data_IF_980972507639
#
_entry.id   IF_980972507639
#
_cell.length_a   1.000
_cell.length_b   1.000
_cell.length_c   1.000
_cell.angle_alpha   90.00
_cell.angle_beta   90.00
_cell.angle_gamma   90.00
#
_symmetry.space_group_name_H-M   'P 1'
#
loop_
_entity.id
_entity.type
_entity.pdbx_description
1 polymer ?
#
# COMPACT_ATOMS: atom_id res chain seq x y z
N UNK A 1 -76.85 -38.92 -44.87
CA UNK A 1 -76.69 -40.37 -43.81
C UNK A 1 -74.99 -40.23 -43.67
N UNK A 2 -74.99 -40.59 -42.35
CA UNK A 2 -73.80 -41.11 -41.51
C UNK A 2 -72.87 -39.53 -41.64
N UNK A 3 -72.50 -39.40 -40.28
CA UNK A 3 -72.40 -40.19 -38.96
C UNK A 3 -71.98 -39.28 -37.49
N UNK A 4 -72.82 -39.41 -37.17
CA UNK A 4 -71.99 -39.36 -35.34
C UNK A 4 -70.95 -38.53 -34.82
N UNK A 5 -71.21 -37.64 -33.91
CA UNK A 5 -70.47 -37.62 -32.80
C UNK A 5 -70.50 -36.25 -31.68
N UNK A 6 -71.40 -35.96 -31.18
CA UNK A 6 -70.88 -36.22 -29.88
C UNK A 6 -69.48 -35.67 -28.80
N UNK A 7 -69.28 -34.66 -28.39
CA UNK A 7 -69.68 -34.10 -27.17
C UNK A 7 -67.90 -34.85 -26.12
N UNK A 8 -67.78 -33.58 -25.82
CA UNK A 8 -67.27 -33.35 -23.88
C UNK A 8 -66.03 -32.20 -24.23
N UNK A 9 -66.91 -31.01 -23.41
CA UNK A 9 -65.58 -30.00 -23.85
C UNK A 9 -64.81 -30.66 -22.08
N UNK A 10 -63.75 -31.16 -21.96
CA UNK A 10 -63.23 -31.55 -20.81
C UNK A 10 -62.24 -31.21 -20.54
N UNK A 11 -62.40 -30.48 -19.49
CA UNK A 11 -60.86 -29.34 -19.11
C UNK A 11 -60.09 -30.64 -18.51
N UNK A 12 -58.60 -30.47 -19.17
CA UNK A 12 -57.51 -30.54 -18.52
C UNK A 12 -56.84 -29.99 -18.45
N UNK A 13 -57.29 -29.84 -16.82
CA UNK A 13 -55.99 -29.35 -15.97
C UNK A 13 -54.78 -29.69 -16.18
N UNK A 14 -53.48 -29.29 -16.82
CA UNK A 14 -52.76 -28.94 -16.88
C UNK A 14 -51.92 -28.41 -16.01
N UNK A 15 -51.76 -29.79 -14.78
CA UNK A 15 -50.28 -29.24 -13.44
C UNK A 15 -48.90 -28.65 -14.39
N UNK A 16 -48.54 -27.66 -14.68
CA UNK A 16 -46.96 -27.39 -15.06
C UNK A 16 -46.47 -27.01 -14.30
N UNK A 17 -45.96 -27.96 -13.83
CA UNK A 17 -44.87 -27.91 -12.67
C UNK A 17 -43.59 -27.60 -13.06
N UNK A 18 -43.61 -25.97 -13.28
CA UNK A 18 -42.55 -25.14 -13.81
C UNK A 18 -41.54 -25.15 -12.43
N UNK A 19 -40.32 -25.83 -12.42
CA UNK A 19 -39.51 -25.84 -11.72
C UNK A 19 -39.08 -24.25 -11.64
N UNK A 20 -39.06 -23.10 -10.69
CA UNK A 20 -38.45 -22.05 -10.54
C UNK A 20 -37.00 -22.40 -10.52
N UNK A 21 -36.70 -21.98 -11.58
CA UNK A 21 -34.95 -21.91 -12.11
C UNK A 21 -34.63 -20.50 -11.20
N UNK A 22 -34.28 -20.95 -9.55
CA UNK A 22 -34.01 -19.95 -9.07
C UNK A 22 -32.75 -19.10 -9.83
N UNK A 23 -32.83 -18.03 -11.07
CA UNK A 23 -31.77 -17.88 -11.37
C UNK A 23 -31.07 -16.53 -10.11
N UNK A 24 -29.88 -17.02 -9.24
CA UNK A 24 -29.86 -16.62 -8.52
C UNK A 24 -29.10 -15.17 -8.93
N UNK A 25 -30.05 -13.94 -8.89
CA UNK A 25 -29.51 -12.66 -8.61
C UNK A 25 -28.63 -12.31 -8.07
N UNK A 26 -27.07 -13.15 -8.10
CA UNK A 26 -26.22 -12.57 -7.57
C UNK A 26 -26.21 -10.68 -7.65
N UNK A 27 -26.50 -10.08 -6.07
CA UNK A 27 -26.05 -8.89 -6.44
C UNK A 27 -24.82 -8.59 -6.72
N UNK A 28 -24.47 -7.80 -8.12
CA UNK A 28 -23.36 -7.13 -9.22
C UNK A 28 -22.41 -7.10 -7.95
N UNK A 29 -21.90 -7.40 -7.33
CA UNK A 29 -20.21 -6.45 -6.58
C UNK A 29 -19.92 -5.93 -7.92
N UNK A 30 -19.62 -4.43 -7.77
CA UNK A 30 -18.92 -3.41 -8.35
C UNK A 30 -17.50 -3.54 -7.59
N UNK A 31 -16.23 -3.37 -8.70
CA UNK A 31 -15.31 -2.85 -8.53
C UNK A 31 -15.05 -1.76 -8.50
N UNK A 32 -14.19 -0.49 -7.68
CA UNK A 32 -14.60 0.51 -8.29
C UNK A 32 -12.82 0.78 -8.06
N UNK A 33 -12.32 0.95 -9.01
CA UNK A 33 -10.52 1.22 -9.51
C UNK A 33 -10.34 2.69 -8.34
N UNK A 34 -9.75 2.78 -7.29
CA UNK A 34 -9.75 4.02 -6.52
C UNK A 34 -7.84 4.44 -6.55
N UNK A 35 -7.08 3.39 -7.66
CA UNK A 35 -5.83 4.19 -7.96
C UNK A 35 -5.53 3.72 -9.16
N UNK A 36 -4.70 3.74 -10.07
CA UNK A 36 -4.30 3.35 -11.64
C UNK A 36 -3.97 1.84 -11.06
N UNK A 37 -4.45 0.62 -11.59
CA UNK A 37 -3.96 -0.85 -11.28
C UNK A 37 -3.63 -1.87 -12.36
N UNK A 38 -2.45 -2.56 -12.29
CA UNK A 38 -2.24 -3.20 -13.40
C UNK A 38 -3.89 -5.01 -13.31
N UNK A 39 -3.79 -4.68 -14.55
CA UNK A 39 -4.75 -6.02 -14.57
C UNK A 39 -4.25 -6.84 -15.14
N UNK A 40 -4.46 -7.98 -14.24
CA UNK A 40 -3.21 -9.61 -14.85
C UNK A 40 -3.91 -10.41 -15.44
N UNK A 41 -3.59 -11.50 -16.14
CA UNK A 41 -3.95 -12.95 -16.32
C UNK A 41 -4.61 -13.79 -14.94
N UNK A 42 -3.43 -13.54 -14.04
CA UNK A 42 -3.82 -14.67 -13.00
C UNK A 42 -3.08 -13.83 -11.88
N UNK A 43 -3.81 -14.14 -10.61
CA UNK A 43 -2.87 -13.31 -9.82
C UNK A 43 -1.21 -13.43 -9.51
N UNK A 44 -0.48 -11.69 -9.33
CA UNK A 44 0.42 -11.98 -9.87
C UNK A 44 1.29 -12.51 -10.98
N UNK A 45 0.52 -12.50 -11.70
CA UNK A 45 0.82 -13.09 -13.55
C UNK A 45 1.37 -11.84 -13.66
N UNK A 46 1.06 -12.05 -15.79
CA UNK A 46 1.38 -11.67 -16.60
C UNK A 46 0.36 -10.42 -17.03
N UNK A 47 0.72 -9.20 -16.90
CA UNK A 47 0.30 -7.78 -17.21
C UNK A 47 -0.31 -7.30 -18.29
N UNK A 48 -1.77 -7.82 -18.54
CA UNK A 48 -2.26 -7.50 -19.56
C UNK A 48 -3.17 -6.11 -20.10
N UNK A 49 -3.18 -5.37 -18.91
CA UNK A 49 -3.73 -3.62 -19.14
C UNK A 49 -3.29 -3.58 -17.35
N UNK A 50 -3.48 -1.83 -17.89
CA UNK A 50 -3.37 -0.69 -16.84
C UNK A 50 -4.64 0.02 -16.75
N UNK A 51 -5.97 -0.73 -15.54
CA UNK A 51 -7.04 0.39 -15.28
C UNK A 51 -6.57 1.77 -14.62
N UNK A 52 -7.31 2.58 -15.10
CA UNK A 52 -7.38 3.92 -14.73
C UNK A 52 -8.09 3.76 -13.42
N UNK A 53 -7.96 4.74 -12.52
CA UNK A 53 -8.45 5.21 -10.94
C UNK A 53 -10.25 6.01 -12.08
N UNK A 54 -11.25 5.65 -11.18
CA UNK A 54 -12.26 5.61 -11.20
C UNK A 54 -13.23 4.99 -12.06
N UNK A 55 -12.70 3.83 -12.90
CA UNK A 55 -13.36 2.97 -13.26
C UNK A 55 -14.23 1.83 -12.36
N UNK A 56 -15.21 1.53 -12.80
CA UNK A 56 -16.12 0.89 -12.11
C UNK A 56 -16.13 -0.76 -13.32
N UNK A 57 -15.80 -1.63 -12.27
CA UNK A 57 -16.10 -3.29 -13.05
C UNK A 57 -16.75 -4.32 -12.25
N UNK A 58 -17.49 -4.72 -12.73
CA UNK A 58 -18.36 -5.88 -11.99
C UNK A 58 -17.12 -7.03 -11.24
N UNK A 59 -17.51 -7.73 -10.48
CA UNK A 59 -16.48 -8.64 -9.92
C UNK A 59 -17.09 -9.90 -10.46
N UNK A 60 -16.21 -10.81 -10.59
CA UNK A 60 -17.02 -12.34 -10.91
C UNK A 60 -16.62 -13.04 -9.69
N UNK A 61 -15.01 -12.86 -9.15
CA UNK A 61 -14.80 -13.66 -8.17
C UNK A 61 -13.87 -13.37 -7.20
N UNK A 62 -13.76 -13.75 -6.05
CA UNK A 62 -12.38 -12.62 -5.02
C UNK A 62 -11.41 -14.31 -4.03
N UNK A 63 -10.08 -14.39 -4.38
CA UNK A 63 -9.26 -14.78 -4.03
C UNK A 63 -8.19 -14.28 -3.20
N UNK A 64 -8.53 -14.74 -1.92
CA UNK A 64 -7.09 -14.00 -1.45
C UNK A 64 -7.59 -12.25 -1.01
N UNK A 65 -5.87 -11.94 -1.57
CA UNK A 65 -5.71 -10.74 -2.27
C UNK A 65 -6.34 -10.06 -3.58
N UNK A 66 -6.95 -10.73 -4.27
CA UNK A 66 -7.33 -10.48 -5.55
C UNK A 66 -8.48 -10.73 -5.96
N UNK A 67 -9.01 -9.92 -6.73
CA UNK A 67 -10.54 -9.59 -7.09
C UNK A 67 -10.16 -9.99 -8.44
N UNK A 68 -11.28 -11.36 -9.21
CA UNK A 68 -11.37 -11.68 -10.32
C UNK A 68 -12.77 -10.33 -11.02
N UNK A 69 -12.40 -9.41 -11.91
CA UNK A 69 -13.26 -8.47 -12.78
C UNK A 69 -13.43 -8.61 -14.01
N UNK A 70 -14.66 -8.67 -14.65
CA UNK A 70 -14.67 -8.70 -15.73
C UNK A 70 -14.39 -6.95 -16.47
N UNK A 71 -13.27 -6.86 -17.40
CA UNK A 71 -13.30 -5.83 -17.96
C UNK A 71 -13.74 -5.83 -19.35
N UNK A 72 -14.70 -4.47 -19.71
CA UNK A 72 -15.41 -4.30 -21.10
C UNK A 72 -15.35 -2.61 -21.65
N UNK A 73 -15.40 -2.70 -23.03
CA UNK A 73 -15.19 -1.71 -23.41
C UNK A 73 -14.90 -1.38 -24.69
N UNK A 74 -14.67 -0.10 -25.14
CA UNK A 74 -14.70 -0.26 -26.85
C UNK A 74 -13.31 -0.18 -27.18
N UNK A 75 -12.10 -0.48 -28.05
CA UNK A 75 -10.85 -0.21 -28.37
C UNK A 75 -11.22 -0.16 -30.41
N UNK A 76 -10.25 0.42 -30.69
CA UNK A 76 -10.05 1.23 -32.10
C UNK A 76 -9.78 -0.05 -33.01
N UNK A 77 -10.28 -0.38 -33.89
CA UNK A 77 -10.63 -1.58 -34.55
C UNK A 77 -8.94 -1.87 -35.24
N UNK A 78 -8.14 -0.60 -35.89
CA UNK A 78 -7.02 -0.55 -37.01
C UNK A 78 -6.20 -1.24 -35.49
N UNK A 79 -5.97 -0.83 -34.40
CA UNK A 79 -5.22 -1.16 -33.03
C UNK A 79 -5.15 -2.59 -33.11
N UNK A 80 -6.01 -3.66 -33.49
CA UNK A 80 -6.38 -5.34 -33.00
C UNK A 80 -5.72 -6.09 -34.43
N UNK A 81 -5.73 -7.35 -34.37
CA UNK A 81 -5.47 -7.78 -35.17
C UNK A 81 -6.21 -9.56 -34.53
N UNK A 82 -6.80 -10.36 -35.65
CA UNK A 82 -7.55 -11.15 -35.30
C UNK A 82 -6.98 -12.45 -34.93
N UNK A 83 -7.06 -13.57 -34.04
CA UNK A 83 -5.90 -14.30 -33.44
C UNK A 83 -7.56 -15.73 -32.89
N UNK A 84 -7.04 -16.67 -32.74
CA UNK A 84 -7.47 -17.33 -32.18
C UNK A 84 -6.95 -18.72 -31.00
N UNK A 85 -5.76 -17.91 -30.36
CA UNK A 85 -5.16 -17.97 -29.41
C UNK A 85 -5.97 -18.41 -28.09
N UNK A 86 -6.02 -19.17 -27.34
CA UNK A 86 -7.07 -19.53 -25.97
C UNK A 86 -7.99 -19.17 -25.61
N UNK A 87 -8.79 -19.44 -27.12
CA UNK A 87 -10.35 -19.39 -27.70
C UNK A 87 -10.73 -17.67 -27.35
N UNK A 88 -9.90 -16.92 -28.00
CA UNK A 88 -10.01 -15.11 -28.28
C UNK A 88 -9.93 -15.24 -29.40
N UNK A 89 -10.73 -13.81 -29.96
CA UNK A 89 -11.01 -13.74 -31.45
C UNK A 89 -9.54 -13.12 -31.97
N UNK A 90 -9.64 -11.92 -30.88
CA UNK A 90 -8.33 -10.32 -30.75
C UNK A 90 -7.16 -10.40 -30.22
N UNK A 91 -6.49 -9.89 -30.20
CA UNK A 91 -5.06 -9.24 -29.88
C UNK A 91 -4.47 -7.65 -30.12
N UNK A 92 -4.31 -6.96 -29.26
CA UNK A 92 -4.09 -5.94 -29.30
C UNK A 92 -2.58 -6.16 -30.56
N UNK A 93 -2.54 -5.34 -31.33
CA UNK A 93 -1.31 -5.32 -32.44
C UNK A 93 -0.89 -3.89 -32.51
N UNK A 94 -1.24 -2.98 -31.68
CA UNK A 94 -0.44 -1.35 -31.62
C UNK A 94 0.77 -1.13 -30.36
N UNK A 95 1.96 -0.60 -31.18
CA UNK A 95 2.65 -0.53 -30.85
C UNK A 95 2.62 0.27 -29.36
N UNK A 96 3.08 -0.30 -28.42
CA UNK A 96 2.81 0.42 -26.96
C UNK A 96 1.62 0.76 -26.44
N UNK A 97 0.24 -0.54 -26.92
CA UNK A 97 -0.82 -1.21 -26.68
C UNK A 97 -1.97 0.10 -26.88
N UNK A 98 -2.94 0.04 -26.39
CA UNK A 98 -4.83 0.81 -26.85
C UNK A 98 -5.17 1.07 -25.66
N UNK A 99 -6.08 2.02 -25.97
CA UNK A 99 -7.12 2.62 -24.79
C UNK A 99 -8.40 1.88 -25.19
N UNK A 100 -8.92 1.36 -23.95
CA UNK A 100 -10.28 1.22 -23.44
C UNK A 100 -10.59 1.63 -23.48
N UNK A 101 -12.53 2.14 -24.21
CA UNK A 101 -13.48 2.89 -23.76
C UNK A 101 -14.27 2.87 -23.25
N UNK A 102 -15.53 3.19 -22.17
CA UNK A 102 -16.76 3.01 -21.83
C UNK A 102 -17.33 3.08 -22.92
N UNK A 103 -16.97 4.12 -24.10
CA UNK A 103 -18.26 4.43 -25.40
C UNK A 103 -16.71 4.43 -26.31
N UNK A 104 -17.54 4.04 -28.13
CA UNK A 104 -16.64 4.80 -28.75
C UNK A 104 -16.49 6.16 -28.73
N UNK A 105 -15.52 6.83 -28.82
CA UNK A 105 -14.36 8.19 -28.53
C UNK A 105 -14.40 8.56 -26.90
N UNK A 106 -14.94 7.89 -26.46
CA UNK A 106 -15.37 8.23 -24.71
C UNK A 106 -14.06 8.39 -23.78
N UNK A 107 -14.71 8.32 -22.54
CA UNK A 107 -13.23 8.44 -21.88
C UNK A 107 -12.87 6.95 -21.45
N UNK A 108 -11.32 7.04 -21.01
CA UNK A 108 -10.47 5.79 -21.01
C UNK A 108 -10.37 5.61 -19.93
N UNK A 109 -10.92 4.03 -19.95
CA UNK A 109 -10.85 3.62 -18.08
C UNK A 109 -9.78 2.45 -18.23
N UNK A 110 -9.05 2.24 -19.16
CA UNK A 110 -7.99 1.27 -19.38
C UNK A 110 -7.06 1.46 -20.30
N UNK A 111 -5.24 1.41 -20.13
CA UNK A 111 -4.49 0.89 -21.39
C UNK A 111 -4.42 -0.26 -21.34
N UNK A 112 -5.12 -1.26 -22.16
CA UNK A 112 -4.55 -2.51 -23.00
C UNK A 112 -2.72 -2.48 -23.60
N UNK A 113 -1.97 -3.67 -23.16
CA UNK A 113 -1.11 -3.76 -23.32
C UNK A 113 -0.90 -4.64 -24.65
N UNK A 114 -0.04 -4.48 -25.43
CA UNK A 114 0.42 -4.99 -26.71
C UNK A 114 0.44 -6.22 -26.13
N UNK A 115 0.19 -7.60 -27.32
CA UNK A 115 -0.06 -8.57 -27.03
C UNK A 115 -1.76 -9.18 -26.43
N UNK A 116 -2.57 -7.88 -25.41
CA UNK A 116 -3.20 -8.77 -24.98
C UNK A 116 -5.00 -9.37 -25.80
N UNK A 117 -5.02 -10.18 -25.11
CA UNK A 117 -5.53 -11.28 -25.73
C UNK A 117 -7.61 -10.92 -25.11
N UNK A 118 -8.45 -10.72 -26.37
CA UNK A 118 -9.57 -10.33 -25.95
C UNK A 118 -10.93 -11.03 -26.72
N UNK A 119 -11.76 -11.03 -26.06
CA UNK A 119 -13.19 -11.56 -26.88
C UNK A 119 -14.02 -10.61 -27.44
N UNK A 120 -14.38 -10.59 -28.47
CA UNK A 120 -15.21 -9.81 -29.22
C UNK A 120 -16.90 -9.80 -28.83
N UNK A 121 -17.18 -8.74 -28.93
CA UNK A 121 -18.88 -8.57 -28.65
C UNK A 121 -19.30 -8.33 -29.19
N UNK A 122 -19.28 -6.55 -29.68
CA UNK A 122 -19.66 -6.19 -30.91
C UNK A 122 -19.03 -5.44 -31.30
N UNK A 123 -19.64 -4.79 -32.55
CA UNK A 123 -18.59 -3.93 -33.56
C UNK A 123 -19.40 -2.86 -33.81
N UNK A 124 -19.31 -1.34 -33.76
CA UNK A 124 -19.78 0.16 -34.33
C UNK A 124 -18.49 0.63 -34.97
N UNK A 125 -18.70 0.98 -36.68
CA UNK A 125 -17.66 1.09 -37.40
C UNK A 125 -16.35 0.56 -37.37
N UNK A 126 -15.23 1.98 -36.64
CA UNK A 126 -14.08 1.33 -36.42
C UNK A 126 -13.88 1.15 -35.27
N UNK A 127 -15.20 0.63 -34.15
CA UNK A 127 -14.67 0.23 -33.05
C UNK A 127 -15.20 -1.02 -32.26
N UNK A 128 -14.21 -1.94 -32.13
CA UNK A 128 -14.89 -2.83 -31.41
C UNK A 128 -15.17 -2.92 -29.58
N UNK A 129 -16.13 -3.62 -29.74
CA UNK A 129 -16.27 -4.03 -28.15
C UNK A 129 -16.08 -5.33 -27.89
N UNK A 130 -15.41 -5.14 -26.59
CA UNK A 130 -14.33 -6.63 -26.20
C UNK A 130 -14.76 -6.54 -24.45
N UNK A 131 -14.98 -7.98 -24.11
CA UNK A 131 -14.58 -8.12 -22.97
C UNK A 131 -13.36 -9.27 -22.63
N UNK A 132 -12.29 -9.11 -21.33
CA UNK A 132 -11.59 -9.41 -20.91
C UNK A 132 -11.46 -9.85 -18.97
N UNK A 133 -11.92 -11.12 -19.19
CA UNK A 133 -11.43 -11.08 -17.82
C UNK A 133 -10.22 -11.15 -17.32
N UNK A 134 -9.56 -10.98 -16.05
CA UNK A 134 -8.71 -10.60 -15.18
C UNK A 134 -8.90 -9.89 -13.69
N UNK A 135 -7.59 -9.98 -13.27
CA UNK A 135 -7.20 -9.92 -11.61
C UNK A 135 -6.85 -8.53 -11.41
N UNK A 136 -7.22 -8.32 -10.32
CA UNK A 136 -6.99 -6.92 -9.50
C UNK A 136 -6.86 -6.70 -8.25
N UNK A 137 -5.78 -6.57 -7.59
CA UNK A 137 -5.11 -5.98 -6.46
C UNK A 137 -6.98 -5.69 -5.31
N UNK A 138 -7.24 -6.38 -4.55
CA UNK A 138 -7.50 -6.19 -3.89
C UNK A 138 -7.92 -4.81 -3.22
N UNK A 139 -6.67 -4.30 -2.81
CA UNK A 139 -6.61 -2.86 -1.82
C UNK A 139 -6.88 -1.74 -2.92
N UNK A 140 -6.70 -1.80 -4.26
CA UNK A 140 -6.75 -0.70 -5.67
C UNK A 140 -8.51 -0.92 -5.74
N UNK A 141 -8.98 -1.71 -5.29
CA UNK A 141 -10.73 -1.77 -5.43
C UNK A 141 -11.84 -1.39 -4.63
N UNK A 142 -12.37 -0.39 -4.62
CA UNK A 142 -13.63 -0.07 -3.70
C UNK A 142 -14.84 -1.13 -3.63
N UNK A 143 -15.27 -2.10 -2.90
CA UNK A 143 -16.27 -3.05 -3.53
C UNK A 143 -17.35 -2.25 -2.73
N UNK A 144 -18.75 -2.26 -3.86
CA UNK A 144 -20.22 -1.76 -3.66
C UNK A 144 -20.88 -3.01 -4.03
N UNK A 145 -21.67 -3.67 -2.84
CA UNK A 145 -22.40 -4.83 -2.86
C UNK A 145 -24.31 -4.50 -2.18
N UNK A 146 -25.19 -4.60 -2.55
CA UNK A 146 -26.08 -4.39 -2.08
C UNK A 146 -26.09 -6.11 -1.45
N UNK A 147 -26.04 -6.09 -0.29
CA UNK A 147 -26.35 -7.27 0.74
C UNK A 147 -27.41 -6.58 1.89
N UNK A 148 -28.76 -7.02 1.66
CA UNK A 148 -29.65 -6.93 2.52
C UNK A 148 -29.67 -7.61 3.62
N UNK A 149 -29.77 -7.26 5.04
CA UNK A 149 -30.09 -7.68 6.23
C UNK A 149 -28.97 -8.28 7.05
N UNK A 150 -28.30 -8.43 8.73
CA UNK A 150 -29.33 -8.01 9.51
C UNK A 150 -28.75 -7.56 10.95
N UNK A 151 -30.38 -6.55 11.27
CA UNK A 151 -29.70 -5.50 12.87
C UNK A 151 -29.05 -6.87 13.58
N UNK A 152 -28.13 -6.52 14.77
CA UNK A 152 -28.02 -6.88 15.89
C UNK A 152 -27.67 -5.61 16.85
N UNK A 153 -28.73 -4.93 17.23
CA UNK A 153 -28.18 -4.05 18.47
C UNK A 153 -27.88 -4.72 19.17
N UNK A 154 -26.64 -4.50 20.02
CA UNK A 154 -26.51 -4.51 21.30
C UNK A 154 -25.21 -3.65 21.88
N UNK A 155 -25.76 -2.74 22.48
CA UNK A 155 -25.13 -2.09 23.62
C UNK A 155 -25.12 -2.75 24.50
N UNK A 156 -24.34 -3.47 25.73
CA UNK A 156 -24.35 -2.35 27.29
C UNK A 156 -23.35 -1.57 27.27
N UNK A 157 -22.95 -0.45 28.24
CA UNK A 157 -21.84 -0.11 28.70
C UNK A 157 -21.53 -0.79 30.09
N UNK A 158 -20.50 -1.12 30.32
CA UNK A 158 -20.04 -1.76 31.65
C UNK A 158 -18.26 -1.18 31.66
N UNK A 159 -18.14 -0.50 32.65
CA UNK A 159 -16.70 0.31 33.24
C UNK A 159 -15.62 -0.85 33.72
N UNK A 160 -14.33 -0.65 33.13
CA UNK A 160 -13.65 -1.06 34.91
C UNK A 160 -12.26 -1.22 33.80
N UNK A 161 -11.04 0.08 34.54
CA UNK A 161 -9.65 -0.29 33.87
C UNK A 161 -9.01 -1.02 35.25
N UNK A 162 -7.88 -1.57 35.26
CA UNK A 162 -6.79 -1.05 34.58
C UNK A 162 -5.21 -2.34 33.62
N UNK A 163 -5.06 -1.55 32.82
CA UNK A 163 -3.95 -1.83 32.66
C UNK A 163 -3.58 -1.46 31.22
N UNK A 164 -3.98 0.11 30.39
CA UNK A 164 -4.48 0.56 29.35
C UNK A 164 -3.11 0.29 28.27
N UNK A 165 -3.19 -0.63 27.77
CA UNK A 165 -2.26 -0.24 26.13
C UNK A 165 -2.25 0.35 25.75
N UNK A 166 -1.05 1.39 25.07
CA UNK A 166 -1.28 2.91 24.32
C UNK A 166 -2.22 2.99 23.53
N UNK A 167 -3.28 3.80 24.01
CA UNK A 167 -4.07 4.24 22.80
C UNK A 167 -4.07 4.10 21.41
N UNK A 168 -4.64 2.83 20.99
CA UNK A 168 -4.84 2.50 19.75
C UNK A 168 -6.09 3.26 19.02
N UNK A 169 -5.45 3.84 18.22
CA UNK A 169 -6.66 4.57 16.98
C UNK A 169 -6.73 3.88 16.02
N UNK A 170 -7.47 3.60 15.55
CA UNK A 170 -8.18 3.06 14.48
C UNK A 170 -8.66 4.20 13.40
N UNK A 171 -8.14 4.13 11.98
CA UNK A 171 -8.25 5.16 11.40
C UNK A 171 -9.74 4.77 10.72
N UNK A 172 -10.63 6.17 11.10
CA UNK A 172 -12.24 5.69 10.75
C UNK A 172 -11.58 5.88 9.03
N UNK A 173 -10.98 6.41 8.24
CA UNK A 173 -10.43 6.55 6.83
C UNK A 173 -9.42 6.56 6.50
N UNK A 174 -8.86 7.01 4.98
CA UNK A 174 -7.60 7.22 5.16
C UNK A 174 -7.41 8.29 5.27
N UNK A 175 -6.24 8.18 5.75
CA UNK A 175 -5.64 9.72 7.42
C UNK A 175 -3.73 9.88 6.48
N UNK A 176 -3.51 11.06 6.31
CA UNK A 176 -2.38 11.49 5.61
C UNK A 176 -1.07 11.45 6.48
N UNK A 177 -0.22 10.74 6.70
CA UNK A 177 0.83 10.52 8.28
C UNK A 177 1.83 12.28 7.05
N UNK A 178 2.18 13.13 8.05
CA UNK A 178 3.31 13.91 7.85
C UNK A 178 4.44 13.54 8.76
N UNK A 179 5.55 14.08 8.36
CA UNK A 179 6.75 13.63 8.89
C UNK A 179 6.61 14.41 10.39
N UNK A 180 5.89 15.88 10.14
CA UNK A 180 5.91 16.70 10.79
C UNK A 180 4.58 17.58 11.35
N UNK A 181 3.97 18.14 11.97
CA UNK A 181 2.87 18.94 11.80
C UNK A 181 3.21 19.86 10.42
N UNK A 182 2.26 20.16 9.57
CA UNK A 182 2.45 20.72 8.17
C UNK A 182 3.93 20.37 7.22
N UNK A 183 3.83 19.54 7.50
CA UNK A 183 5.56 18.96 7.09
C UNK A 183 5.22 17.94 5.57
N UNK A 184 6.24 17.40 5.06
CA UNK A 184 6.10 16.36 4.18
C UNK A 184 5.07 15.03 4.25
N UNK A 185 4.49 14.63 3.49
CA UNK A 185 3.60 13.37 3.48
C UNK A 185 4.78 12.42 3.54
N UNK A 186 4.56 11.65 4.36
CA UNK A 186 6.06 10.48 4.47
C UNK A 186 4.80 9.23 4.07
N UNK A 187 3.48 9.31 4.66
CA UNK A 187 2.30 7.35 4.26
C UNK A 187 1.11 8.10 3.91
N UNK A 188 0.11 7.30 3.76
CA UNK A 188 -1.12 7.35 3.97
C UNK A 188 -1.44 5.75 4.38
N UNK A 189 -2.27 6.50 5.84
CA UNK A 189 -2.67 5.38 6.92
C UNK A 189 -4.29 4.96 6.43
N UNK A 190 -4.58 3.94 6.16
CA UNK A 190 -5.73 2.97 5.72
C UNK A 190 -6.83 3.22 6.79
N UNK A 191 -7.91 3.16 5.91
CA UNK A 191 -8.71 2.71 7.22
C UNK A 191 -9.04 1.67 7.47
N UNK A 192 -9.32 1.51 8.82
CA UNK A 192 -9.09 0.50 10.09
C UNK A 192 -7.49 -0.15 10.22
N UNK A 193 -6.41 0.97 9.46
CA UNK A 193 -5.36 0.67 10.43
C UNK A 193 -5.19 1.01 11.66
N UNK A 194 -4.36 0.32 12.11
CA UNK A 194 -4.26 0.58 13.68
C UNK A 194 -2.89 1.04 14.07
N UNK A 195 -2.69 2.70 15.06
CA UNK A 195 -1.35 3.26 15.44
C UNK A 195 -1.94 3.46 16.99
N UNK A 196 -0.80 3.50 17.47
CA UNK A 196 -0.35 3.43 18.60
C UNK A 196 -0.30 4.91 18.57
N UNK A 197 -0.69 5.44 19.21
CA UNK A 197 -1.00 6.91 19.46
C UNK A 197 0.46 7.36 21.07
N UNK A 198 1.25 8.04 20.41
CA UNK A 198 2.66 8.80 21.50
C UNK A 198 1.89 9.98 21.56
N UNK A 199 1.41 10.85 21.64
CA UNK A 199 1.17 11.90 21.91
C UNK A 199 0.40 13.22 21.11
N UNK A 200 -0.03 13.97 21.20
CA UNK A 200 -1.56 15.04 20.96
C UNK A 200 -0.66 16.33 20.92
N UNK A 201 -0.31 17.10 19.73
CA UNK A 201 -0.19 18.86 19.89
C UNK A 201 -1.09 19.58 18.66
N UNK A 202 -1.83 20.44 19.61
CA UNK A 202 -2.96 20.87 19.08
C UNK A 202 -4.08 19.48 18.44
N UNK A 203 -4.39 20.15 17.08
CA UNK A 203 -5.09 19.01 16.24
C UNK A 203 -4.40 18.14 15.75
N UNK A 204 -3.12 17.62 15.86
CA UNK A 204 -2.14 16.81 15.34
C UNK A 204 -1.88 15.91 16.71
N UNK A 205 -1.93 14.41 16.09
CA UNK A 205 -1.84 13.36 16.89
C UNK A 205 -0.27 12.13 16.37
N UNK A 206 0.66 12.08 17.27
CA UNK A 206 1.71 11.71 17.43
C UNK A 206 1.29 10.19 16.79
N UNK A 207 1.87 9.37 16.33
CA UNK A 207 1.27 7.50 15.92
C UNK A 207 2.73 6.99 15.61
N UNK A 208 2.53 5.70 16.13
CA UNK A 208 3.63 5.06 16.31
C UNK A 208 2.96 3.61 15.36
N UNK A 209 3.34 2.86 14.01
CA UNK A 209 2.72 1.80 13.26
C UNK A 209 3.50 1.01 13.73
N UNK A 210 2.83 -0.60 13.96
CA UNK A 210 3.28 -1.51 14.18
C UNK A 210 2.53 -3.06 13.05
N UNK A 211 3.32 -3.10 12.06
CA UNK A 211 3.72 -3.94 10.84
C UNK A 211 4.40 -4.39 10.11
N UNK A 212 3.88 -5.72 9.00
CA UNK A 212 5.10 -6.35 8.44
C UNK A 212 4.82 -5.57 6.74
N UNK A 213 5.90 -5.30 6.21
CA UNK A 213 6.10 -5.23 5.17
C UNK A 213 7.32 -6.54 4.10
N UNK A 214 6.22 -6.61 2.56
CA UNK A 214 6.63 -7.22 2.28
C UNK A 214 7.61 -7.12 1.98
N UNK A 215 8.70 -8.38 2.14
CA UNK A 215 9.98 -9.02 2.26
C UNK A 215 10.43 -8.50 0.93
N UNK A 216 10.58 -8.95 -0.58
CA UNK A 216 11.73 -8.29 -1.57
C UNK A 216 11.47 -7.34 -1.84
N UNK A 217 10.69 -6.01 -2.12
CA UNK A 217 10.48 -4.54 -2.16
C UNK A 217 11.44 -4.18 -0.91
N UNK A 218 10.56 -4.28 -0.03
CA UNK A 218 11.28 -3.79 2.00
C UNK A 218 12.30 -4.76 1.68
N UNK A 219 12.73 -5.91 1.17
CA UNK A 219 14.22 -6.69 1.57
C UNK A 219 15.38 -5.83 0.68
N UNK A 220 15.52 -5.52 -0.12
CA UNK A 220 16.60 -4.69 -1.02
C UNK A 220 16.57 -3.54 -0.10
N UNK A 221 15.77 -2.79 0.88
CA UNK A 221 15.63 -1.75 1.54
C UNK A 221 16.43 -2.15 3.37
N UNK A 222 15.60 -3.60 3.80
CA UNK A 222 15.02 -3.98 4.59
C UNK A 222 16.39 -4.75 4.77
N UNK A 223 17.00 -5.74 4.28
CA UNK A 223 18.54 -6.00 3.71
C UNK A 223 19.58 -4.74 4.02
N UNK A 224 19.23 -4.01 3.10
CA UNK A 224 20.04 -2.80 3.19
C UNK A 224 20.02 -2.08 4.96
N UNK A 225 19.03 -2.25 5.48
CA UNK A 225 19.05 -2.23 7.17
C UNK A 225 19.16 -3.64 8.02
N UNK A 226 19.29 -4.31 7.18
CA UNK A 226 19.58 -5.85 8.37
C UNK A 226 20.82 -5.91 7.77
N UNK A 227 21.40 -5.95 6.79
CA UNK A 227 23.43 -5.75 6.53
C UNK A 227 24.00 -4.45 7.16
N UNK A 228 23.05 -3.62 7.72
CA UNK A 228 23.59 -2.39 7.95
C UNK A 228 23.45 -2.32 9.88
N UNK A 229 22.22 -2.99 10.03
CA UNK A 229 22.40 -2.86 11.49
C UNK A 229 22.92 -3.45 12.36
N UNK A 230 23.60 -4.64 11.64
CA UNK A 230 24.80 -5.46 12.29
C UNK A 230 26.12 -4.45 11.70
N UNK A 231 26.37 -3.18 11.07
CA UNK A 231 27.02 -2.59 10.95
C UNK A 231 27.68 -1.90 12.13
N UNK A 232 28.76 -2.34 13.00
CA UNK A 232 29.91 -1.07 13.91
C UNK A 232 30.52 -0.46 13.60
N UNK A 233 30.35 0.97 14.33
CA UNK A 233 31.09 1.91 14.21
C UNK A 233 32.39 1.72 13.49
N UNK A 234 33.05 0.40 14.41
CA UNK A 234 34.67 -0.16 13.86
C UNK A 234 34.06 -0.18 12.27
N UNK A 235 33.32 -0.97 11.88
CA UNK A 235 33.76 -1.18 10.67
C UNK A 235 33.40 0.09 9.52
N UNK A 236 32.78 0.92 9.90
CA UNK A 236 32.33 2.16 8.96
C UNK A 236 33.58 2.85 9.47
N UNK A 237 34.57 2.92 10.26
CA UNK A 237 36.04 3.39 10.17
C UNK A 237 37.34 2.65 9.46
N UNK A 238 37.00 1.65 9.39
CA UNK A 238 37.62 0.34 8.54
C UNK A 238 37.80 1.05 7.45
N UNK A 239 36.52 0.75 6.78
CA UNK A 239 36.13 1.52 5.04
C UNK A 239 35.15 2.31 5.13
N UNK A 240 35.53 3.46 5.41
CA UNK A 240 34.32 4.94 5.49
C UNK A 240 33.68 5.33 4.33
N UNK A 241 35.04 5.27 3.06
CA UNK A 241 34.05 5.33 1.78
C UNK A 241 33.08 4.25 1.32
N UNK A 242 33.16 3.20 1.37
CA UNK A 242 32.28 1.99 1.64
C UNK A 242 30.65 2.41 1.74
N UNK A 243 31.15 2.47 2.51
CA UNK A 243 29.41 2.75 3.72
C UNK A 243 29.09 3.96 3.34
N UNK A 244 29.19 5.20 2.85
CA UNK A 244 28.49 6.39 2.28
C UNK A 244 27.61 6.08 2.34
N UNK A 245 26.45 7.02 2.90
CA UNK A 245 25.04 6.60 2.63
C UNK A 245 24.04 5.52 2.57
N UNK A 246 25.05 4.51 3.04
CA UNK A 246 24.33 3.33 3.98
C UNK A 246 23.35 3.60 5.44
N UNK A 247 21.75 2.99 5.15
CA UNK A 247 21.16 3.55 5.87
C UNK A 247 21.37 2.29 7.39
N UNK A 248 21.95 3.03 8.94
CA UNK A 248 21.99 2.25 10.04
C UNK A 248 20.71 2.30 10.84
N UNK A 249 20.60 1.29 11.34
CA UNK A 249 19.83 1.28 13.03
C UNK A 249 21.21 1.11 14.31
N UNK A 250 20.92 1.62 14.93
CA UNK A 250 21.49 1.47 16.16
C UNK A 250 20.85 1.91 17.66
N UNK A 251 21.42 1.20 18.74
CA UNK A 251 20.56 1.52 20.53
C UNK A 251 22.07 1.98 20.89
N UNK A 252 21.87 3.29 21.18
CA UNK A 252 23.28 4.36 21.18
C UNK A 252 22.53 4.64 22.57
N UNK A 253 24.03 5.35 23.58
CA UNK A 253 24.00 5.96 24.63
C UNK A 253 24.06 7.61 24.43
N UNK A 254 22.75 8.46 24.91
CA UNK A 254 23.07 9.64 24.53
C UNK A 254 24.05 9.80 25.63
N UNK A 255 24.54 11.44 25.22
CA UNK A 255 25.65 12.27 26.07
C UNK A 255 25.28 13.49 26.13
N UNK A 256 25.20 14.18 24.91
CA UNK A 256 24.59 15.78 24.92
C UNK A 256 24.19 16.24 23.50
N UNK A 257 23.37 17.08 23.18
CA UNK A 257 22.88 17.66 22.26
C UNK A 257 23.91 19.40 22.09
N UNK A 258 24.55 19.17 20.95
CA UNK A 258 25.26 20.46 20.55
C UNK A 258 25.04 21.28 19.19
N UNK A 259 25.85 21.81 19.21
CA UNK A 259 26.09 22.57 17.68
C UNK A 259 27.14 22.51 17.75
N UNK A 260 27.45 22.22 15.79
CA UNK A 260 28.87 22.27 15.09
C UNK A 260 29.16 23.49 14.90
N UNK A 261 30.61 24.09 15.75
CA UNK A 261 31.10 25.10 15.44
C UNK A 261 31.54 25.16 13.94
N UNK A 262 31.78 26.42 13.67
CA UNK A 262 32.52 26.62 12.01
C UNK A 262 33.73 26.19 11.51
N UNK A 263 34.57 25.88 12.73
CA UNK A 263 35.99 24.90 12.32
C UNK A 263 35.51 23.60 12.11
N UNK A 264 34.16 22.95 12.37
CA UNK A 264 34.01 21.62 12.02
C UNK A 264 32.94 21.01 10.67
N UNK A 265 34.29 20.70 10.09
CA UNK A 265 34.02 20.46 8.26
C UNK A 265 33.32 19.36 7.89
N UNK A 266 32.94 18.26 8.65
CA UNK A 266 31.87 17.20 8.59
C UNK A 266 30.56 17.88 8.98
N UNK A 267 30.27 18.94 9.88
CA UNK A 267 29.15 19.32 9.67
C UNK A 267 28.60 20.59 9.38
N UNK A 268 27.55 21.53 9.08
CA UNK A 268 27.44 22.79 8.42
C UNK A 268 27.38 23.78 9.67
N UNK A 269 28.08 24.46 9.60
CA UNK A 269 27.79 25.88 10.62
C UNK A 269 26.64 25.87 11.30
N UNK A 270 26.74 25.80 12.46
CA UNK A 270 25.56 25.81 13.84
C UNK A 270 24.72 24.22 13.50
N UNK A 271 24.76 23.58 12.76
CA UNK A 271 24.35 22.34 12.77
C UNK A 271 24.15 21.45 13.83
N UNK A 272 23.22 21.20 14.55
CA UNK A 272 22.61 20.62 15.60
C UNK A 272 22.99 18.98 15.83
N UNK A 273 24.08 19.04 16.70
CA UNK A 273 24.16 17.32 16.86
C UNK A 273 24.11 16.51 18.01
N UNK A 274 23.94 15.39 18.16
CA UNK A 274 24.28 14.76 19.17
C UNK A 274 25.36 14.12 19.40
N UNK A 275 25.87 13.95 20.14
CA UNK A 275 27.23 12.80 20.64
C UNK A 275 26.30 12.10 21.64
N UNK A 276 26.83 10.59 21.56
CA UNK A 276 26.43 9.06 22.08
C UNK A 276 27.26 8.20 21.63
N UNK A 277 27.40 7.50 22.93
CA UNK A 277 28.33 6.29 22.85
C UNK A 277 27.94 5.17 21.48
N UNK A 278 28.87 4.47 21.15
CA UNK A 278 28.17 3.56 20.06
C UNK A 278 27.71 2.62 20.61
N UNK A 279 26.58 2.11 19.60
CA UNK A 279 26.11 0.84 20.26
C UNK A 279 26.76 -0.17 20.79
N UNK A 280 26.08 -1.69 21.59
CA UNK A 280 26.42 -3.00 22.12
C UNK A 280 27.99 -2.61 23.02
N UNK A 281 28.33 -1.43 23.79
CA UNK A 281 29.94 -1.21 24.32
C UNK A 281 30.91 -1.18 23.18
N UNK A 282 30.77 -0.91 22.34
CA UNK A 282 31.81 0.17 21.62
C UNK A 282 32.55 1.40 22.49
N UNK A 283 33.70 1.38 22.74
CA UNK A 283 34.40 2.29 23.38
C UNK A 283 34.12 3.73 22.57
N UNK A 284 33.59 3.91 21.19
CA UNK A 284 34.08 4.68 20.45
C UNK A 284 32.52 5.83 20.46
N UNK A 285 33.10 7.42 20.39
CA UNK A 285 31.37 8.40 20.16
C UNK A 285 31.04 8.07 18.68
N UNK A 286 29.81 8.02 18.79
CA UNK A 286 29.19 8.36 17.46
C UNK A 286 28.97 9.85 17.09
N UNK A 287 28.76 10.41 15.96
CA UNK A 287 28.22 11.56 15.92
C UNK A 287 26.55 11.53 15.09
N UNK A 288 25.94 12.19 15.46
CA UNK A 288 24.17 12.34 14.90
C UNK A 288 24.00 13.25 14.35
N UNK A 289 24.12 14.22 13.39
CA UNK A 289 23.09 15.49 12.70
C UNK A 289 22.20 15.08 13.05
N UNK A 290 21.59 16.19 13.73
CA UNK A 290 20.03 16.32 14.33
C UNK A 290 19.86 17.02 13.19
N UNK A 291 18.27 16.72 12.33
CA UNK A 291 17.84 17.62 11.23
C UNK A 291 16.52 18.82 12.29
N UNK A 292 16.15 19.76 11.50
CA UNK A 292 15.09 20.55 12.62
C UNK A 292 14.01 19.99 13.25
N UNK A 293 13.76 18.83 12.55
CA UNK A 293 12.39 18.23 12.45
C UNK A 293 12.36 17.67 13.52
N UNK A 294 13.83 16.79 14.52
CA UNK A 294 14.17 15.63 15.33
C UNK A 294 14.26 16.73 16.47
N UNK A 295 14.44 17.87 16.26
CA UNK A 295 15.17 18.75 17.79
C UNK A 295 14.43 18.77 18.83
N UNK A 296 12.87 18.79 18.83
CA UNK A 296 12.04 18.72 20.16
C UNK A 296 12.31 17.74 20.55
N UNK A 297 12.62 16.73 20.40
CA UNK A 297 12.64 15.30 20.54
C UNK A 297 14.43 14.86 21.13
N UNK A 298 15.38 15.78 20.04
CA UNK A 298 16.76 15.46 20.90
C UNK A 298 16.69 15.89 21.64
N UNK A 299 15.88 17.51 22.16
CA UNK A 299 16.08 18.15 23.39
C UNK A 299 15.51 17.89 24.80
N UNK A 300 14.67 16.94 24.50
CA UNK A 300 13.88 16.48 25.64
C UNK A 300 14.89 14.85 26.18
N UNK A 301 15.51 14.78 25.56
CA UNK A 301 16.46 13.57 25.87
C UNK A 301 17.30 13.82 27.18
N UNK A 302 17.35 12.82 27.97
CA UNK A 302 18.30 12.73 29.52
C UNK A 302 19.69 12.54 29.23
N UNK A 303 20.79 12.60 29.69
CA UNK A 303 22.09 12.54 29.83
C UNK A 303 22.07 11.31 29.99
N UNK A 304 22.87 10.18 29.53
CA UNK A 304 23.31 8.50 29.45
C UNK A 304 21.82 7.42 29.00
N UNK A 305 20.60 8.49 29.20
CA UNK A 305 19.63 7.57 28.28
C UNK A 305 19.79 7.15 26.98
N UNK A 306 19.14 5.80 26.83
CA UNK A 306 19.57 5.17 25.76
C UNK A 306 18.38 5.00 24.76
N UNK A 307 19.01 5.32 23.57
CA UNK A 307 18.01 5.82 22.24
C UNK A 307 18.26 5.16 20.92
N UNK A 308 17.02 4.37 20.71
CA UNK A 308 17.22 3.74 18.83
C UNK A 308 16.88 4.61 18.22
N UNK A 309 18.25 4.65 17.37
CA UNK A 309 18.77 5.59 16.29
C UNK A 309 18.59 5.28 14.41
N UNK A 310 17.72 5.96 13.95
CA UNK A 310 17.94 5.23 12.27
C UNK A 310 18.23 6.74 11.84
N UNK A 311 19.75 6.70 10.58
CA UNK A 311 19.69 7.37 10.14
C UNK A 311 21.14 6.90 8.82
N UNK A 312 21.83 7.64 8.03
CA UNK A 312 22.39 8.04 7.07
C UNK A 312 23.59 8.04 7.64
N UNK A 313 24.81 6.99 7.20
CA UNK A 313 26.42 7.20 7.06
C UNK A 313 26.95 8.92 5.92
N UNK A 314 26.48 10.05 7.25
CA UNK A 314 27.39 11.21 6.38
C UNK A 314 29.09 10.52 5.66
N UNK A 315 29.99 10.09 7.17
CA UNK A 315 31.10 9.74 6.99
C UNK A 315 31.12 8.22 8.03
N UNK A 316 31.90 7.58 7.69
CA UNK A 316 32.19 6.33 8.36
C UNK A 316 33.99 6.65 9.44
N UNK A 317 34.13 7.95 8.95
CA UNK A 317 35.43 8.08 9.93
C UNK A 317 35.65 9.57 10.10
N UNK A 318 34.96 10.78 10.74
CA UNK A 318 35.75 11.90 10.80
C UNK A 318 36.78 11.95 10.72
N UNK A 319 37.28 13.18 9.94
CA UNK A 319 39.11 13.91 9.70
C UNK A 319 39.23 14.31 11.28
N UNK A 320 38.36 14.99 11.85
CA UNK A 320 38.59 15.98 13.08
C UNK A 320 38.32 15.21 14.46
N UNK A 321 37.07 14.24 14.46
CA UNK A 321 36.74 13.79 15.52
C UNK A 321 36.72 12.30 15.85
N UNK A 322 37.19 11.17 14.77
CA UNK A 322 37.36 9.83 14.03
C UNK A 322 36.80 9.01 14.70
N UNK A 323 35.53 9.00 15.03
CA UNK A 323 33.97 8.40 14.63
C UNK A 323 33.11 8.72 13.81
N UNK A 324 32.34 7.78 13.79
CA UNK A 324 31.09 7.90 12.17
C UNK A 324 30.36 9.11 12.63
N UNK A 325 30.15 9.75 11.25
CA UNK A 325 28.95 10.94 11.19
C UNK A 325 27.62 10.39 11.10
N UNK A 326 26.64 10.62 11.24
CA UNK A 326 25.42 10.15 10.94
C UNK A 326 24.36 11.51 10.69
N UNK A 327 23.56 10.90 9.55
CA UNK A 327 22.41 11.74 9.42
C UNK A 327 21.29 11.38 9.98
N UNK A 328 20.62 12.12 10.85
CA UNK A 328 19.21 11.27 11.50
C UNK A 328 18.14 11.33 10.66
N UNK A 329 17.47 10.28 10.60
CA UNK A 329 16.15 10.33 9.85
C UNK A 329 14.91 9.99 10.72
N UNK A 330 15.30 9.25 11.89
CA UNK A 330 14.38 8.58 13.39
C UNK A 330 15.47 8.83 14.44
N UNK A 331 14.73 8.96 15.78
CA UNK A 331 15.14 8.99 17.13
C UNK A 331 13.81 8.32 17.82
N UNK A 332 13.97 7.35 18.88
CA UNK A 332 13.23 6.83 19.42
C UNK A 332 14.20 6.74 20.92
N UNK A 333 13.72 7.41 21.88
CA UNK A 333 13.68 7.08 23.15
C UNK A 333 13.09 5.59 23.97
N UNK A 334 14.25 5.26 24.54
CA UNK A 334 13.88 3.69 25.04
C UNK A 334 13.09 3.77 26.51
N UNK A 335 11.61 3.51 26.41
CA UNK A 335 11.21 3.59 27.53
C UNK A 335 11.91 3.23 28.49
N UNK A 336 11.82 3.83 29.90
CA UNK A 336 12.69 3.37 30.98
C UNK A 336 11.89 2.31 31.19
N UNK A 337 12.42 0.98 31.18
CA UNK A 337 11.66 -0.51 31.17
C UNK A 337 11.94 -0.52 33.23
N UNK A 338 10.93 -0.90 34.00
CA UNK A 338 10.54 -1.10 35.10
C UNK A 338 11.62 -2.46 35.01
N UNK A 339 12.53 -2.01 36.37
CA UNK A 339 13.51 -3.17 36.90
C UNK A 339 14.09 -4.38 36.04
#
# INVERSE_FOLDING_TARGET
MNSLSKIVTGQVIWLLLVAALATSLQGQTTARVVTEENFRREPNGTQLATVLQGAELPVVDQQGGWVQVELSGWVWAPSLAATSREGFDLRVSADGGENLRLRPQGEVVARLLEGCLLARMDESGNWIQVRRRGWLWRASVEMSGSAAAEASSADPSGSDEPDEPPPVVTAPTALIVYATPAGDTIATFQPGAQAQVLGRTGDWIRIRVDGWVYGPAALDSALRLADTGDLTPAQLRADPARYRGALVRWRVQFVSLQRAESTRRDFQEGEPFILARGPAGDAGFVYLAVPEELLPVAESLRPLEFVTVVGRVRTGRSSQMGGPVIDLTDIEPEEPGGR
#
